data_IF_511790565395
#
_entry.id   IF_511790565395
#
_cell.length_a   1.000
_cell.length_b   1.000
_cell.length_c   1.000
_cell.angle_alpha   90.00
_cell.angle_beta   90.00
_cell.angle_gamma   90.00
#
_symmetry.space_group_name_H-M   'P 1'
#
loop_
_entity.id
_entity.type
_entity.pdbx_description
1 polymer ?
#
# COMPACT_ATOMS: atom_id res chain seq x y z
N UNK A 1 -3.58 11.47 -6.59
CA UNK A 1 -3.10 9.79 -7.21
C UNK A 1 -1.51 9.53 -7.30
N UNK A 2 -1.07 8.15 -6.99
CA UNK A 2 0.54 8.17 -7.43
C UNK A 2 0.56 8.40 -8.85
N UNK A 3 1.75 8.85 -8.95
CA UNK A 3 2.23 8.82 -11.05
C UNK A 3 3.15 7.59 -11.29
N UNK A 4 2.28 7.29 -12.18
CA UNK A 4 3.24 5.87 -12.73
C UNK A 4 1.96 4.76 -12.78
N UNK A 5 0.75 4.77 -12.20
CA UNK A 5 -0.19 3.81 -11.93
C UNK A 5 -0.98 3.38 -13.38
N UNK A 6 -1.25 1.90 -14.01
CA UNK A 6 -2.13 2.42 -15.27
C UNK A 6 -3.44 2.55 -14.34
N UNK A 7 -3.77 2.98 -15.28
CA UNK A 7 -5.61 3.66 -14.90
C UNK A 7 -6.45 2.15 -14.68
N UNK A 8 -6.31 1.44 -15.26
CA UNK A 8 -6.81 -0.12 -15.02
C UNK A 8 -6.89 -0.83 -13.45
N UNK A 9 -5.81 -0.21 -12.85
CA UNK A 9 -5.25 -1.06 -11.96
C UNK A 9 -6.00 0.17 -10.33
N UNK A 10 -6.37 1.19 -11.17
CA UNK A 10 -7.07 2.00 -9.95
C UNK A 10 -8.35 1.57 -9.50
N UNK A 11 -8.78 1.54 -8.42
CA UNK A 11 -9.80 1.41 -7.88
C UNK A 11 -11.06 2.29 -8.16
N UNK A 12 -12.06 1.90 -8.57
CA UNK A 12 -13.06 2.97 -9.34
C UNK A 12 -13.82 3.75 -8.19
N UNK A 13 -13.78 2.87 -7.21
CA UNK A 13 -14.70 3.42 -5.66
C UNK A 13 -13.64 3.26 -4.67
N UNK A 14 -13.69 3.99 -3.84
CA UNK A 14 -13.25 3.81 -2.58
C UNK A 14 -13.98 2.40 -1.45
N UNK A 15 -12.90 1.47 -0.72
CA UNK A 15 -13.98 0.71 0.27
C UNK A 15 -15.45 0.86 0.25
N UNK A 16 -15.67 0.00 1.34
CA UNK A 16 -16.90 0.27 2.45
C UNK A 16 -17.05 0.90 3.20
N UNK A 17 -17.33 1.98 2.93
CA UNK A 17 -17.90 3.29 4.18
C UNK A 17 -18.90 3.45 5.14
N UNK A 18 -19.09 3.43 6.24
CA UNK A 18 -20.08 3.43 6.85
C UNK A 18 -20.61 4.43 6.67
N UNK A 19 -22.21 4.95 6.34
CA UNK A 19 -22.78 5.95 6.52
C UNK A 19 -23.32 6.10 7.93
N UNK A 20 -22.72 7.83 8.36
CA UNK A 20 -22.68 8.04 9.40
C UNK A 20 -24.27 8.69 10.04
N UNK A 21 -24.69 9.44 8.69
CA UNK A 21 -25.85 10.53 8.80
C UNK A 21 -26.48 10.55 7.13
N UNK A 22 -27.55 10.35 7.81
CA UNK A 22 -28.67 10.88 6.35
C UNK A 22 -29.20 12.06 6.82
N UNK A 23 -29.13 12.88 5.63
CA UNK A 23 -29.53 14.29 5.64
C UNK A 23 -31.26 14.74 4.57
N UNK A 24 -31.73 13.13 4.57
CA UNK A 24 -32.63 13.42 3.59
C UNK A 24 -32.82 14.76 2.11
N UNK A 25 -31.81 14.22 2.09
CA UNK A 25 -31.33 15.18 0.54
C UNK A 25 -31.13 14.94 -0.82
N UNK A 26 -31.17 13.50 -0.44
CA UNK A 26 -29.99 12.32 -1.02
C UNK A 26 -28.64 12.78 -0.97
N UNK A 27 -28.24 12.89 0.16
CA UNK A 27 -27.07 13.56 0.40
C UNK A 27 -26.45 12.85 1.97
N UNK A 28 -25.23 11.60 2.19
CA UNK A 28 -25.36 11.16 3.18
C UNK A 28 -23.91 11.58 3.80
N UNK A 29 -23.63 11.09 5.00
CA UNK A 29 -22.25 11.90 5.79
C UNK A 29 -21.93 10.08 5.36
N UNK A 30 -20.52 10.29 5.00
CA UNK A 30 -19.85 8.67 5.41
C UNK A 30 -18.33 9.31 5.95
N UNK A 31 -18.15 8.00 6.93
CA UNK A 31 -16.91 8.03 7.54
C UNK A 31 -16.04 7.67 7.29
N UNK A 32 -15.21 8.80 6.33
CA UNK A 32 -13.73 9.04 5.73
C UNK A 32 -12.67 8.70 6.68
N UNK A 33 -11.63 7.89 5.86
CA UNK A 33 -10.19 7.71 6.94
C UNK A 33 -9.65 9.31 6.77
N UNK A 34 -8.52 8.94 8.06
CA UNK A 34 -8.40 10.49 8.63
C UNK A 34 -7.23 11.07 7.78
N UNK A 35 -6.64 10.23 6.67
CA UNK A 35 -5.86 11.00 5.37
C UNK A 35 -6.07 11.62 4.49
N UNK A 36 -7.85 11.18 4.00
CA UNK A 36 -8.49 12.18 3.28
C UNK A 36 -9.39 13.19 3.92
N UNK A 37 -9.30 13.49 4.77
CA UNK A 37 -9.90 14.45 5.69
C UNK A 37 -8.71 15.29 5.67
N UNK A 38 -8.07 15.09 5.93
CA UNK A 38 -6.69 15.71 6.09
C UNK A 38 -6.15 16.37 4.50
N UNK A 39 -6.34 15.55 3.77
CA UNK A 39 -6.28 16.15 2.02
C UNK A 39 -7.51 17.30 1.52
N UNK A 40 -8.44 17.44 2.32
CA UNK A 40 -9.99 18.56 2.51
C UNK A 40 -11.03 17.50 1.61
N UNK A 41 -10.67 16.26 1.55
CA UNK A 41 -12.12 15.67 1.17
C UNK A 41 -13.22 15.73 2.26
N UNK A 42 -14.19 16.07 1.67
CA UNK A 42 -15.69 16.31 2.07
C UNK A 42 -16.40 15.03 2.47
N UNK A 43 -16.99 14.75 3.75
CA UNK A 43 -17.32 13.59 3.83
C UNK A 43 -18.92 13.15 3.90
N UNK A 44 -19.54 14.39 2.92
CA UNK A 44 -20.85 14.29 2.67
C UNK A 44 -20.68 14.08 1.17
N UNK A 45 -21.41 13.39 0.73
CA UNK A 45 -21.60 12.84 -1.03
C UNK A 45 -23.45 12.40 -1.35
N UNK A 46 -23.65 12.77 -2.47
CA UNK A 46 -24.85 12.90 -2.44
C UNK A 46 -25.00 11.72 -3.10
N UNK A 47 -25.94 10.66 -3.03
CA UNK A 47 -26.82 9.11 -3.52
C UNK A 47 -25.80 8.82 -4.94
N UNK A 48 -25.86 9.56 -5.95
CA UNK A 48 -25.66 8.89 -7.03
C UNK A 48 -23.72 8.55 -7.31
N UNK A 49 -23.10 9.20 -5.96
CA UNK A 49 -21.36 8.92 -6.26
C UNK A 49 -21.64 7.49 -5.26
N UNK A 50 -22.40 6.95 -4.40
CA UNK A 50 -22.45 6.06 -3.13
C UNK A 50 -22.84 5.01 -4.38
N UNK A 51 -22.22 3.32 -4.09
CA UNK A 51 -22.65 2.29 -4.36
C UNK A 51 -23.17 0.73 -3.08
N UNK A 52 -23.87 0.67 -3.24
CA UNK A 52 -24.35 -0.60 -2.44
C UNK A 52 -22.64 -1.58 -2.01
N UNK A 53 -22.43 -1.70 -1.01
CA UNK A 53 -21.49 -2.83 -0.84
C UNK A 53 -21.88 -4.13 -0.94
N UNK A 54 -20.78 -4.91 -1.59
CA UNK A 54 -21.53 -6.54 -1.39
C UNK A 54 -20.25 -6.85 -0.89
N UNK A 55 -20.86 -7.48 -0.07
CA UNK A 55 -19.39 -8.45 1.10
C UNK A 55 -18.81 -9.49 -0.21
N UNK A 56 -17.21 -9.85 -0.13
CA UNK A 56 -17.07 -10.71 -0.92
C UNK A 56 -17.32 -12.16 -0.51
N UNK A 57 -17.39 -13.08 -1.74
CA UNK A 57 -17.45 -14.21 -0.71
C UNK A 57 -16.02 -14.95 -0.96
N UNK A 58 -15.35 -15.26 0.44
CA UNK A 58 -14.08 -15.44 0.59
C UNK A 58 -13.61 -17.10 -0.11
N UNK A 59 -14.90 -17.63 -0.10
CA UNK A 59 -14.57 -19.48 -0.29
C UNK A 59 -14.32 -19.40 -1.69
N UNK A 60 -14.84 -18.84 -2.41
CA UNK A 60 -15.31 -18.72 -4.33
C UNK A 60 -13.82 -17.71 -4.41
N UNK A 61 -13.39 -16.22 -3.95
CA UNK A 61 -12.77 -15.44 -4.34
C UNK A 61 -11.88 -15.16 -3.25
N UNK A 62 -10.73 -16.34 -2.83
CA UNK A 62 -9.63 -15.91 -2.19
C UNK A 62 -9.11 -14.34 -2.67
N UNK A 63 -8.51 -14.03 -1.54
CA UNK A 63 -7.93 -12.61 -2.19
C UNK A 63 -7.98 -11.49 -1.92
N UNK A 64 -9.71 -11.26 -2.42
CA UNK A 64 -10.37 -9.62 -3.37
C UNK A 64 -10.75 -8.98 -1.73
N UNK A 65 -9.83 -8.73 -1.14
CA UNK A 65 -9.87 -8.03 0.34
C UNK A 65 -9.96 -6.45 -0.56
N UNK A 66 -10.35 -5.56 0.36
CA UNK A 66 -10.01 -3.61 -0.22
C UNK A 66 -8.62 -4.07 -0.17
N UNK A 67 -8.14 -4.34 1.21
CA UNK A 67 -6.64 -3.93 1.87
C UNK A 67 -5.48 -4.92 0.37
N UNK A 68 -6.15 -6.25 0.09
CA UNK A 68 -5.22 -6.45 -0.62
C UNK A 68 -5.77 -5.72 -2.64
N UNK A 69 -6.33 -5.31 -2.68
CA UNK A 69 -6.87 -4.65 -4.05
C UNK A 69 -6.52 -2.93 -4.22
N UNK A 70 -6.50 -2.59 -2.68
CA UNK A 70 -6.31 -1.55 -3.24
C UNK A 70 -5.02 -1.03 -2.62
N UNK A 71 -4.34 -1.20 -3.92
CA UNK A 71 -2.36 -1.02 -3.43
C UNK A 71 -1.89 -0.31 -2.30
N UNK A 72 -0.39 -0.55 -1.98
CA UNK A 72 0.10 0.02 -0.94
C UNK A 72 -0.14 1.08 -0.65
N UNK A 73 -0.04 1.91 -1.42
CA UNK A 73 -0.51 3.35 -1.73
C UNK A 73 -1.22 3.83 -0.95
N UNK A 74 -2.58 3.19 -1.15
CA UNK A 74 -4.04 3.45 -0.99
C UNK A 74 -4.11 3.48 0.73
N UNK A 75 -3.94 1.72 1.17
CA UNK A 75 -4.02 1.50 2.52
C UNK A 75 -2.85 2.19 3.23
N UNK A 76 -2.01 2.73 2.82
CA UNK A 76 -0.57 2.85 3.69
C UNK A 76 -0.15 1.80 4.49
N UNK A 77 -0.28 0.40 3.69
CA UNK A 77 -0.16 -1.04 4.01
C UNK A 77 1.60 -1.35 3.32
N UNK A 78 2.83 -0.76 3.88
CA UNK A 78 3.90 -1.34 3.63
C UNK A 78 3.64 -2.77 3.64
N UNK A 79 4.35 -3.38 2.52
CA UNK A 79 4.21 -5.06 2.33
C UNK A 79 5.28 -5.50 3.03
N UNK A 80 4.39 -6.40 3.91
CA UNK A 80 5.44 -7.71 4.77
C UNK A 80 6.89 -7.74 4.05
N UNK A 81 7.87 -7.00 4.40
CA UNK A 81 9.25 -7.47 4.08
C UNK A 81 9.56 -9.16 5.14
N UNK A 82 10.01 -9.99 4.05
CA UNK A 82 10.36 -11.18 5.29
C UNK A 82 11.80 -10.48 5.52
N UNK A 83 12.63 -10.73 4.80
CA UNK A 83 14.28 -10.26 4.94
C UNK A 83 14.78 -10.08 3.19
N UNK A 84 16.12 -9.28 3.84
CA UNK A 84 16.89 -9.05 2.42
C UNK A 84 18.02 -10.31 2.41
N UNK A 85 17.82 -11.76 1.51
CA UNK A 85 18.79 -12.51 0.98
C UNK A 85 20.00 -12.19 0.71
N UNK A 86 20.34 -10.98 -0.42
CA UNK A 86 21.76 -10.80 -0.99
C UNK A 86 21.56 -9.36 -1.59
N UNK A 87 22.10 -9.11 -2.01
CA UNK A 87 23.12 -7.49 -2.62
C UNK A 87 23.55 -7.74 -3.72
N UNK A 88 23.08 -7.40 -4.74
CA UNK A 88 24.65 -6.82 -6.22
C UNK A 88 24.60 -5.34 -6.64
N UNK A 89 26.27 -5.25 -6.67
CA UNK A 89 26.58 -3.63 -6.46
C UNK A 89 26.88 -2.67 -5.58
N UNK A 90 27.36 -1.66 -5.70
CA UNK A 90 27.96 -1.32 -4.47
C UNK A 90 27.43 0.32 -4.33
N UNK A 91 27.12 1.01 -3.16
CA UNK A 91 26.89 2.22 -3.02
C UNK A 91 25.18 2.79 -3.28
N UNK A 92 24.77 3.61 -3.75
CA UNK A 92 23.51 3.92 -4.20
C UNK A 92 22.90 3.23 -5.47
N UNK A 93 23.71 2.20 -5.97
CA UNK A 93 23.36 1.86 -7.23
C UNK A 93 23.11 0.40 -6.73
N UNK A 94 23.37 -0.15 -5.64
CA UNK A 94 22.97 -1.60 -5.09
C UNK A 94 21.94 -2.16 -5.29
N UNK A 95 21.54 -3.25 -5.91
CA UNK A 95 20.25 -4.06 -6.30
C UNK A 95 20.32 -4.76 -4.82
N UNK A 96 19.10 -5.19 -4.33
CA UNK A 96 18.22 -6.11 -3.22
C UNK A 96 17.81 -6.85 -3.55
N UNK A 97 18.36 -7.94 -3.48
CA UNK A 97 16.97 -9.56 -3.20
C UNK A 97 16.26 -9.48 -2.06
N UNK A 98 14.81 -9.40 -2.10
CA UNK A 98 14.19 -8.81 -1.37
C UNK A 98 12.97 -10.23 -1.21
N UNK A 99 12.96 -10.91 -0.42
CA UNK A 99 11.85 -12.06 0.03
C UNK A 99 10.68 -11.30 1.09
N UNK A 100 9.96 -11.35 0.45
CA UNK A 100 8.42 -11.20 0.70
C UNK A 100 7.81 -12.15 1.74
N UNK A 101 6.89 -11.71 2.35
CA UNK A 101 6.39 -12.37 3.50
C UNK A 101 5.33 -13.63 2.68
N UNK A 102 4.87 -13.58 1.78
CA UNK A 102 4.48 -14.39 0.64
C UNK A 102 4.95 -15.71 -0.06
N UNK A 103 6.71 -15.13 -0.16
CA UNK A 103 7.61 -16.05 -0.76
C UNK A 103 8.28 -15.84 -2.06
N UNK A 104 7.67 -14.43 -2.54
CA UNK A 104 7.99 -14.29 -4.06
C UNK A 104 9.80 -13.53 -3.47
N UNK A 105 10.14 -13.82 -4.68
CA UNK A 105 11.67 -12.85 -4.44
C UNK A 105 11.25 -12.05 -5.75
N UNK A 106 12.19 -9.94 -5.51
CA UNK A 106 12.16 -9.68 -6.29
C UNK A 106 13.73 -8.58 -6.06
N UNK A 107 14.03 -8.29 -7.55
CA UNK A 107 15.43 -7.51 -7.04
C UNK A 107 14.90 -5.94 -6.80
N UNK A 108 14.84 -4.98 -6.10
CA UNK A 108 14.57 -3.51 -6.11
C UNK A 108 15.97 -2.75 -5.63
N UNK A 109 16.47 -1.55 -6.49
CA UNK A 109 17.03 -0.82 -6.12
C UNK A 109 16.98 0.11 -4.56
N UNK A 110 17.85 0.23 -4.41
CA UNK A 110 18.91 0.87 -2.71
C UNK A 110 17.33 2.01 -2.45
N UNK A 111 17.10 3.03 -3.38
CA UNK A 111 16.33 4.50 -3.36
C UNK A 111 14.65 3.61 -2.86
N UNK A 112 14.40 2.97 -3.52
CA UNK A 112 12.67 2.53 -3.28
C UNK A 112 12.88 1.40 -1.72
N UNK A 113 14.09 1.13 -1.11
CA UNK A 113 14.06 0.11 0.26
C UNK A 113 14.39 0.54 1.28
N UNK A 114 14.78 1.62 1.20
CA UNK A 114 16.09 2.72 2.26
C UNK A 114 15.09 3.14 3.33
N UNK A 115 14.00 3.14 3.58
CA UNK A 115 12.53 3.01 4.27
C UNK A 115 12.70 1.71 4.96
N UNK A 116 13.03 0.73 4.24
CA UNK A 116 12.72 -0.67 5.41
C UNK A 116 13.25 -0.90 6.51
N UNK A 117 12.85 -1.38 7.77
CA UNK A 117 13.20 -2.16 8.57
C UNK A 117 14.65 -3.56 8.52
N UNK A 118 14.11 -3.93 7.32
CA UNK A 118 14.44 -5.45 6.63
C UNK A 118 16.06 -4.68 6.16
N UNK A 119 16.19 -3.53 5.75
CA UNK A 119 17.59 -2.86 5.27
C UNK A 119 18.75 -2.79 6.51
N UNK A 120 18.07 -2.21 7.48
CA UNK A 120 18.98 -2.15 8.58
C UNK A 120 19.54 -3.24 9.62
N UNK A 121 18.47 -4.34 9.12
CA UNK A 121 19.17 -5.76 9.71
C UNK A 121 20.66 -6.54 8.74
N UNK A 122 19.91 -5.82 7.54
CA UNK A 122 20.75 -6.79 6.86
C UNK A 122 22.11 -6.09 7.18
N UNK A 123 22.14 -4.74 7.24
CA UNK A 123 23.35 -3.91 7.62
C UNK A 123 24.05 -4.24 8.34
N UNK A 124 23.48 -4.80 9.53
CA UNK A 124 23.76 -4.89 11.15
C UNK A 124 24.32 -6.18 10.57
N UNK A 125 23.66 -7.25 9.61
CA UNK A 125 24.56 -8.63 9.46
C UNK A 125 25.56 -8.68 9.03
N UNK A 126 25.50 -7.70 8.11
CA UNK A 126 27.29 -7.16 7.30
C UNK A 126 28.21 -6.61 7.92
N UNK A 127 27.68 -5.87 8.97
CA UNK A 127 28.62 -5.16 10.17
C UNK A 127 28.89 -3.77 9.52
N UNK A 128 28.41 -3.39 8.52
CA UNK A 128 28.17 -1.82 7.61
C UNK A 128 27.13 -0.94 8.50
N UNK A 129 27.17 0.19 8.40
CA UNK A 129 26.17 1.46 9.11
C UNK A 129 25.63 2.29 7.86
N UNK A 130 26.41 2.52 6.40
CA UNK A 130 26.22 2.86 5.44
C UNK A 130 26.02 2.09 3.82
N UNK A 131 25.41 3.10 3.28
CA UNK A 131 25.27 2.05 1.62
C UNK A 131 26.69 2.28 1.03
N UNK A 132 27.21 3.10 1.67
CA UNK A 132 28.73 3.56 1.14
C UNK A 132 29.94 2.61 1.33
N UNK A 133 29.55 1.93 1.88
CA UNK A 133 30.55 0.95 2.93
C UNK A 133 30.25 -0.99 2.03
N UNK A 134 28.89 -1.13 1.02
CA UNK A 134 28.67 -2.20 0.61
C UNK A 134 29.93 -2.37 -0.14
N UNK A 135 30.45 -3.71 -0.38
CA UNK A 135 31.36 -4.06 -1.21
C UNK A 135 31.26 -4.14 -2.50
#
# INVERSE_FOLDING_TARGET
>A
FPRGLARKFIPKFLGPLKIVRDFRNNSYEVRLPRDLVQRGVHNVFHASLLRMHVPNDDRLFPGRSWEQVAGADVTGKEWAVKEIRSHSGSNSDAMFEIEWSSGDLTWMPFHEIKHLQALDRYFEALGIEKIDQLP
#
